data_IF_412487023383
#
_entry.id   IF_412487023383
#
_cell.length_a   1.000
_cell.length_b   1.000
_cell.length_c   1.000
_cell.angle_alpha   90.00
_cell.angle_beta   90.00
_cell.angle_gamma   90.00
#
_symmetry.space_group_name_H-M   'P 1'
#
loop_
_entity.id
_entity.type
_entity.pdbx_description
1 polymer ?
#
# COMPACT_ATOMS: atom_id res chain seq x y z
N UNK A 1 25.85 -19.57 29.34
CA UNK A 1 26.66 -18.92 30.59
C UNK A 1 26.34 -17.38 30.33
N UNK A 2 25.84 -16.43 30.47
CA UNK A 2 25.92 -15.03 30.11
C UNK A 2 26.89 -14.51 30.23
N UNK A 3 27.84 -13.73 30.14
CA UNK A 3 29.27 -12.87 30.66
C UNK A 3 28.46 -12.10 31.57
N UNK A 4 26.96 -11.65 31.36
CA UNK A 4 27.17 -10.92 32.26
C UNK A 4 26.49 -11.49 33.87
N UNK A 5 26.24 -12.45 34.17
CA UNK A 5 26.47 -13.05 35.03
C UNK A 5 27.76 -13.86 35.45
N UNK A 6 28.43 -13.40 34.98
CA UNK A 6 30.10 -13.57 35.81
C UNK A 6 30.48 -12.37 36.11
N UNK A 7 30.28 -11.26 35.96
CA UNK A 7 30.85 -9.85 36.39
C UNK A 7 29.83 -9.58 37.03
N UNK A 8 28.70 -9.60 36.87
CA UNK A 8 27.68 -8.35 37.45
C UNK A 8 27.18 -7.17 36.20
N UNK A 9 28.11 -7.01 35.44
CA UNK A 9 28.32 -5.71 34.56
C UNK A 9 27.53 -6.22 33.12
N UNK A 10 26.72 -5.08 32.73
CA UNK A 10 26.37 -5.32 31.37
C UNK A 10 26.75 -4.40 30.33
N UNK A 11 26.62 -4.73 29.09
CA UNK A 11 26.92 -3.53 28.36
C UNK A 11 25.73 -2.93 27.53
N UNK A 12 25.57 -1.69 27.65
CA UNK A 12 24.93 -1.10 27.19
C UNK A 12 25.07 0.11 26.18
N UNK A 13 24.52 0.47 25.45
CA UNK A 13 24.63 1.86 24.62
C UNK A 13 23.49 2.77 24.68
N UNK A 14 24.75 4.25 25.26
CA UNK A 14 23.57 4.67 25.82
C UNK A 14 23.57 5.95 25.17
N UNK A 15 22.48 7.09 24.69
CA UNK A 15 22.51 7.75 24.02
C UNK A 15 21.92 8.89 24.29
N UNK A 16 22.94 10.46 24.89
CA UNK A 16 22.44 11.36 25.23
C UNK A 16 21.77 12.65 23.99
N UNK A 17 21.50 14.02 23.95
CA UNK A 17 21.13 14.80 23.36
C UNK A 17 22.31 14.90 22.63
N UNK A 18 23.68 14.50 22.65
CA UNK A 18 24.61 14.95 21.25
C UNK A 18 25.65 13.80 20.96
N UNK A 19 25.67 13.44 22.01
CA UNK A 19 26.92 11.88 21.94
C UNK A 19 26.49 10.50 22.20
N UNK A 20 26.98 9.45 21.94
CA UNK A 20 27.00 7.89 22.04
C UNK A 20 27.79 7.24 23.02
N UNK A 21 27.64 6.54 23.61
CA UNK A 21 28.73 5.87 24.57
C UNK A 21 28.19 4.47 24.95
N UNK A 22 29.25 3.27 24.61
CA UNK A 22 29.45 2.21 24.95
C UNK A 22 29.83 1.98 25.98
N UNK A 23 28.94 1.92 27.19
CA UNK A 23 29.18 1.87 28.66
C UNK A 23 29.07 0.24 29.48
N UNK A 24 29.70 -0.37 30.24
CA UNK A 24 29.74 -1.08 31.11
C UNK A 24 29.21 -0.83 32.25
N UNK A 25 27.72 -1.24 32.27
CA UNK A 25 26.98 -0.91 33.77
C UNK A 25 26.78 -1.75 34.81
N UNK A 26 27.27 -2.01 36.58
CA UNK A 26 26.82 -3.07 37.16
C UNK A 26 25.22 -3.10 37.08
N UNK A 27 24.71 -4.35 37.00
CA UNK A 27 23.42 -4.79 36.74
C UNK A 27 22.36 -4.21 38.42
N UNK A 28 23.15 -4.69 39.53
CA UNK A 28 23.06 -4.44 40.90
C UNK A 28 22.23 -3.08 41.76
N UNK A 29 23.05 -2.21 41.09
CA UNK A 29 22.74 -0.33 40.69
C UNK A 29 22.07 0.24 40.72
N UNK A 30 21.35 0.79 41.61
CA UNK A 30 20.03 1.84 41.12
C UNK A 30 20.55 2.64 40.16
N UNK A 31 19.50 2.89 39.22
CA UNK A 31 19.48 4.05 38.08
C UNK A 31 19.72 5.61 38.31
N UNK A 32 19.28 5.78 39.54
CA UNK A 32 19.69 7.23 39.93
C UNK A 32 21.08 7.21 40.65
N UNK A 33 22.25 6.04 40.83
CA UNK A 33 23.54 6.07 41.33
C UNK A 33 24.41 5.98 39.75
N UNK A 34 23.55 5.25 38.84
CA UNK A 34 24.42 5.24 37.54
C UNK A 34 24.53 6.93 36.18
N UNK A 35 23.08 7.16 37.07
CA UNK A 35 23.07 8.45 36.00
C UNK A 35 24.34 9.01 36.14
N UNK A 36 24.70 9.94 37.15
CA UNK A 36 25.81 10.97 37.31
C UNK A 36 27.05 10.77 36.31
N UNK A 37 27.05 9.46 37.01
CA UNK A 37 28.56 8.56 36.16
C UNK A 37 28.49 9.02 34.59
N UNK A 38 27.14 8.05 34.01
CA UNK A 38 26.92 8.21 32.90
C UNK A 38 26.90 9.48 31.84
N UNK A 39 26.25 10.60 32.41
CA UNK A 39 26.40 12.09 32.43
C UNK A 39 27.42 12.79 32.33
N UNK A 40 28.17 12.30 33.22
CA UNK A 40 30.03 12.80 33.37
C UNK A 40 30.66 12.20 31.76
N UNK A 41 30.61 10.97 31.97
CA UNK A 41 30.85 10.01 30.56
C UNK A 41 30.30 10.36 29.33
N UNK A 42 29.48 10.95 28.88
CA UNK A 42 28.58 11.01 27.55
C UNK A 42 29.31 13.00 27.77
N UNK A 43 29.39 13.47 28.36
CA UNK A 43 29.87 14.41 28.54
C UNK A 43 31.55 15.14 28.10
N UNK A 44 32.60 14.23 28.46
CA UNK A 44 33.95 13.98 28.62
C UNK A 44 34.17 12.94 27.15
N UNK A 45 33.77 11.89 27.14
CA UNK A 45 34.11 10.78 26.48
C UNK A 45 35.12 9.81 27.28
N UNK A 46 35.01 10.25 28.61
CA UNK A 46 36.15 9.47 29.35
C UNK A 46 35.31 9.22 30.47
N UNK A 47 35.82 7.60 31.33
CA UNK A 47 34.86 6.98 32.51
C UNK A 47 35.46 7.99 33.63
N UNK A 48 37.27 8.26 33.35
CA UNK A 48 37.77 8.50 34.53
C UNK A 48 37.31 10.48 35.17
N UNK A 49 36.38 10.99 34.64
CA UNK A 49 36.74 12.28 34.67
C UNK A 49 35.96 12.84 36.24
N UNK A 50 36.35 13.77 37.15
CA UNK A 50 35.35 13.97 38.33
C UNK A 50 33.88 14.45 38.11
N UNK A 51 33.10 13.67 39.40
CA UNK A 51 31.95 13.85 38.78
C UNK A 51 31.68 15.47 39.23
N UNK A 52 31.08 16.09 38.13
CA UNK A 52 30.77 17.06 37.94
C UNK A 52 29.48 17.16 39.17
N UNK A 53 29.46 17.90 40.21
CA UNK A 53 28.31 18.39 40.87
C UNK A 53 27.20 18.91 40.45
N UNK A 54 25.80 18.50 40.24
CA UNK A 54 24.50 18.99 40.14
C UNK A 54 24.76 20.71 39.54
N UNK A 55 24.76 21.35 38.25
CA UNK A 55 24.81 22.72 38.19
C UNK A 55 23.13 23.53 37.77
N UNK A 56 22.94 24.58 38.17
CA UNK A 56 21.81 25.35 38.27
C UNK A 56 21.15 25.05 36.90
N UNK A 57 22.16 25.05 35.34
CA UNK A 57 21.75 24.59 34.36
C UNK A 57 21.28 23.44 33.96
N UNK A 58 21.03 22.57 34.97
CA UNK A 58 20.62 21.12 34.56
C UNK A 58 19.61 20.86 34.47
N UNK A 59 18.43 22.23 34.88
CA UNK A 59 17.26 22.01 35.23
C UNK A 59 16.88 21.36 36.66
N UNK A 60 15.66 21.32 37.23
CA UNK A 60 14.77 20.68 38.17
C UNK A 60 14.79 19.48 38.24
N UNK A 61 14.87 18.90 37.06
CA UNK A 61 13.77 17.32 36.58
C UNK A 61 15.15 15.97 36.55
N UNK A 62 15.17 15.62 37.64
CA UNK A 62 16.06 14.17 37.80
C UNK A 62 16.13 13.68 35.84
N UNK A 63 17.46 13.06 35.66
CA UNK A 63 17.38 12.46 34.43
C UNK A 63 17.21 11.05 34.83
N UNK A 64 16.88 10.12 33.89
CA UNK A 64 16.74 8.74 34.38
C UNK A 64 16.99 7.47 32.78
N UNK A 65 17.07 6.81 32.31
CA UNK A 65 17.47 5.98 31.41
C UNK A 65 16.04 4.95 30.96
N UNK A 66 15.83 5.17 29.23
CA UNK A 66 14.65 4.65 28.49
C UNK A 66 15.19 3.89 27.68
N UNK A 67 13.94 2.79 27.28
CA UNK A 67 14.61 2.25 25.96
C UNK A 67 13.99 3.14 25.25
N UNK A 68 14.49 2.55 23.69
CA UNK A 68 14.22 3.34 22.75
C UNK A 68 12.89 3.19 22.21
N UNK A 69 12.00 4.54 22.47
CA UNK A 69 11.28 4.97 22.48
C UNK A 69 9.79 4.23 23.47
N UNK A 70 10.30 3.83 24.23
CA UNK A 70 9.88 3.70 25.90
C UNK A 70 9.72 4.43 26.43
N UNK A 71 8.97 4.28 27.71
CA UNK A 71 9.20 4.96 28.75
C UNK A 71 10.42 5.37 29.60
N UNK A 72 10.60 6.31 30.50
CA UNK A 72 11.75 5.96 31.19
C UNK A 72 11.50 5.12 32.17
N UNK A 73 12.27 4.36 32.94
CA UNK A 73 12.77 3.55 34.07
C UNK A 73 12.73 4.53 35.43
N UNK A 74 12.08 3.76 36.49
CA UNK A 74 12.15 4.29 37.58
C UNK A 74 12.97 4.07 37.86
N UNK A 75 13.96 5.55 38.63
CA UNK A 75 15.14 5.90 39.71
C UNK A 75 15.78 4.71 40.26
N UNK A 76 14.55 3.80 41.16
CA UNK A 76 14.50 2.84 42.03
C UNK A 76 15.18 1.46 41.52
N UNK A 77 15.05 1.61 39.94
CA UNK A 77 14.73 0.13 39.24
C UNK A 77 16.47 0.08 39.23
N UNK A 78 17.05 -1.54 39.12
CA UNK A 78 17.56 -1.83 38.79
C UNK A 78 17.89 -2.44 37.21
N UNK A 79 19.06 -2.39 36.42
CA UNK A 79 19.49 -3.25 35.11
C UNK A 79 18.88 -4.23 34.89
N UNK A 80 19.17 -5.08 35.98
CA UNK A 80 18.94 -6.64 36.45
C UNK A 80 17.13 -6.70 36.68
N UNK A 81 16.38 -6.12 37.54
CA UNK A 81 15.18 -5.87 37.71
C UNK A 81 14.32 -5.13 36.46
N UNK A 82 14.52 -4.85 35.38
CA UNK A 82 14.38 -4.45 34.08
C UNK A 82 14.43 -5.79 32.98
N UNK A 83 15.65 -6.31 33.34
CA UNK A 83 15.80 -7.18 32.43
C UNK A 83 17.18 -7.10 31.02
N UNK A 84 17.71 -6.13 31.55
CA UNK A 84 18.55 -5.66 29.86
C UNK A 84 19.74 -6.24 29.63
N UNK A 85 19.33 -6.71 28.80
CA UNK A 85 20.25 -7.71 27.60
C UNK A 85 21.92 -6.96 27.47
N UNK A 86 22.89 -7.62 27.58
CA UNK A 86 23.89 -7.35 26.80
C UNK A 86 23.62 -6.82 25.50
N UNK A 87 24.10 -5.19 24.84
CA UNK A 87 24.34 -4.82 23.73
C UNK A 87 22.66 -3.87 23.42
N UNK A 88 21.83 -3.90 24.09
CA UNK A 88 20.90 -3.04 24.86
C UNK A 88 21.10 -1.64 24.47
N UNK A 89 20.55 -0.66 23.90
CA UNK A 89 20.41 0.46 23.78
C UNK A 89 19.49 1.49 24.28
N UNK A 90 19.80 2.63 25.41
CA UNK A 90 19.17 3.19 25.96
C UNK A 90 19.02 4.32 25.44
N UNK A 91 17.90 5.41 25.82
CA UNK A 91 18.35 7.11 25.84
C UNK A 91 18.57 7.22 27.10
N UNK A 92 19.62 8.48 27.38
CA UNK A 92 19.26 9.17 28.59
C UNK A 92 18.36 10.21 28.56
N UNK A 93 17.27 10.63 29.61
CA UNK A 93 16.09 10.86 28.85
C UNK A 93 15.56 11.84 30.45
N UNK A 94 15.25 13.13 30.54
CA UNK A 94 14.44 13.85 31.35
C UNK A 94 13.17 12.81 32.05
N UNK A 95 12.91 12.78 33.42
CA UNK A 95 11.97 12.38 33.62
C UNK A 95 10.70 13.29 33.41
N UNK A 96 9.58 12.59 32.97
CA UNK A 96 8.47 13.53 32.67
C UNK A 96 7.67 14.02 33.55
N UNK A 97 7.52 14.73 33.89
CA UNK A 97 6.92 15.99 34.40
C UNK A 97 5.28 14.81 35.00
N UNK A 98 5.15 14.93 36.22
CA UNK A 98 4.11 14.45 36.64
C UNK A 98 2.71 14.78 36.12
N UNK A 99 1.44 14.01 36.42
CA UNK A 99 0.24 14.39 35.63
C UNK A 99 0.25 16.05 36.29
N UNK A 100 0.10 17.12 35.30
CA UNK A 100 -0.32 18.92 36.15
C UNK A 100 -1.55 18.37 36.89
N UNK A 101 -1.40 18.97 38.28
CA UNK A 101 -3.16 18.94 38.71
C UNK A 101 -4.33 18.99 38.08
N UNK A 102 -4.91 17.90 37.64
CA UNK A 102 -6.49 18.72 37.07
C UNK A 102 -6.70 19.91 37.43
N UNK A 103 -7.22 20.84 36.63
CA UNK A 103 -7.73 22.31 36.91
C UNK A 103 -9.32 21.74 37.98
N UNK A 104 -9.73 22.53 38.93
CA UNK A 104 -11.02 21.96 39.62
C UNK A 104 -11.71 22.98 39.00
N UNK A 105 -12.83 22.22 38.14
CA UNK A 105 -13.79 23.39 37.72
C UNK A 105 -15.25 23.51 38.84
N UNK A 106 -15.51 24.25 39.37
CA UNK A 106 -16.44 24.20 40.19
C UNK A 106 -17.73 24.53 40.14
N UNK A 107 -17.78 25.21 38.58
CA UNK A 107 -18.88 24.82 37.93
C UNK A 107 -19.43 24.02 36.98
N UNK A 108 -20.29 23.37 36.66
CA UNK A 108 -21.06 22.36 35.95
C UNK A 108 -21.22 22.91 34.44
N UNK A 109 -21.42 24.08 34.35
CA UNK A 109 -21.61 24.65 33.14
C UNK A 109 -20.28 25.05 32.55
N UNK A 110 -19.29 25.35 33.07
CA UNK A 110 -17.57 25.85 32.41
C UNK A 110 -16.93 24.11 32.12
N UNK A 111 -17.47 23.61 33.18
CA UNK A 111 -17.11 22.00 33.00
C UNK A 111 -17.75 21.05 31.88
N UNK A 112 -19.24 21.36 31.60
CA UNK A 112 -19.10 20.62 30.61
C UNK A 112 -19.06 21.02 29.38
N UNK A 113 -18.73 22.81 28.96
CA UNK A 113 -18.10 23.64 27.78
C UNK A 113 -16.74 23.30 27.49
N UNK A 114 -16.33 23.35 28.50
CA UNK A 114 -14.99 22.27 28.23
C UNK A 114 -14.39 21.01 27.80
N UNK A 115 -15.64 19.98 28.11
CA UNK A 115 -15.35 18.72 27.89
C UNK A 115 -16.14 18.70 26.55
N UNK A 116 -17.17 19.36 26.19
CA UNK A 116 -17.61 19.56 24.68
C UNK A 116 -16.77 20.27 23.95
N UNK A 117 -15.90 21.41 23.88
CA UNK A 117 -14.84 21.91 23.47
C UNK A 117 -13.15 20.72 23.26
N UNK A 118 -13.23 19.76 23.97
CA UNK A 118 -12.40 18.67 23.66
C UNK A 118 -12.80 17.93 22.60
N UNK A 119 -14.34 17.44 22.62
CA UNK A 119 -15.04 16.38 21.56
C UNK A 119 -15.75 17.09 20.47
N UNK A 120 -15.77 18.12 20.44
CA UNK A 120 -15.99 18.87 18.84
C UNK A 120 -15.40 19.77 18.60
N UNK A 121 -14.80 19.42 17.41
CA UNK A 121 -13.76 21.03 16.84
C UNK A 121 -14.84 21.78 16.60
N UNK A 122 -14.80 23.10 16.93
CA UNK A 122 -15.53 23.90 15.72
C UNK A 122 -14.93 24.00 14.69
N UNK A 123 -16.48 24.80 14.05
CA UNK A 123 -16.35 24.80 12.62
C UNK A 123 -15.72 25.91 11.96
N UNK A 124 -14.44 25.73 11.64
CA UNK A 124 -13.52 26.58 10.76
C UNK A 124 -13.84 27.20 9.57
N UNK A 125 -13.60 27.96 8.77
CA UNK A 125 -13.68 28.13 6.99
C UNK A 125 -12.76 27.47 6.44
N UNK A 126 -11.69 26.92 7.37
CA UNK A 126 -10.58 26.15 6.81
C UNK A 126 -11.10 24.66 6.43
N UNK A 127 -12.51 24.57 6.68
CA UNK A 127 -13.01 23.08 5.88
C UNK A 127 -13.79 23.10 5.15
N UNK A 128 -14.59 24.41 4.63
CA UNK A 128 -15.37 24.98 4.10
C UNK A 128 -14.69 24.87 2.14
N UNK A 129 -13.19 24.48 1.91
CA UNK A 129 -12.45 24.20 0.79
C UNK A 129 -12.82 22.37 0.24
N UNK A 130 -12.71 21.82 1.60
CA UNK A 130 -12.75 20.21 1.54
C UNK A 130 -14.30 20.01 1.29
N UNK A 131 -15.10 20.71 1.79
CA UNK A 131 -16.97 20.23 1.83
C UNK A 131 -17.01 20.92 0.34
N UNK A 132 -16.38 21.56 -0.08
CA UNK A 132 -17.17 22.25 -1.61
C UNK A 132 -16.14 21.36 -2.53
N UNK A 133 -14.97 20.85 -2.27
CA UNK A 133 -14.39 19.51 -3.12
C UNK A 133 -15.43 18.49 -3.04
N UNK A 134 -16.03 17.41 -2.24
CA UNK A 134 -16.83 16.86 -2.51
C UNK A 134 -17.70 16.88 -2.90
N UNK A 135 -18.32 18.62 -2.50
CA UNK A 135 -19.82 18.55 -3.47
C UNK A 135 -19.43 18.23 -5.26
N UNK A 136 -18.24 19.40 -5.50
CA UNK A 136 -18.07 19.01 -6.81
C UNK A 136 -17.82 17.87 -7.40
N UNK A 137 -17.06 16.57 -6.66
CA UNK A 137 -16.95 15.37 -6.94
C UNK A 137 -18.76 14.08 -7.06
N UNK A 138 -19.11 14.55 -6.30
CA UNK A 138 -20.85 14.32 -5.76
C UNK A 138 -21.19 14.40 -7.23
N UNK A 139 -21.57 15.90 -7.28
CA UNK A 139 -22.14 16.75 -8.89
C UNK A 139 -21.55 16.19 -10.05
N UNK A 140 -20.01 15.64 -10.40
CA UNK A 140 -19.54 14.98 -11.03
C UNK A 140 -19.83 13.40 -11.12
N UNK A 141 -19.85 13.06 -10.16
CA UNK A 141 -20.21 11.89 -10.11
C UNK A 141 -21.80 11.38 -10.86
N UNK A 142 -22.56 12.47 -10.17
CA UNK A 142 -24.33 12.18 -10.89
C UNK A 142 -23.93 12.29 -12.42
N UNK A 143 -23.21 13.87 -13.04
CA UNK A 143 -23.06 13.94 -14.43
C UNK A 143 -22.77 12.79 -15.16
N UNK A 144 -21.53 11.99 -14.86
CA UNK A 144 -21.12 10.98 -15.19
C UNK A 144 -22.32 9.63 -15.34
N UNK A 145 -23.37 9.52 -14.25
CA UNK A 145 -23.86 8.71 -14.53
C UNK A 145 -25.20 9.35 -15.40
N UNK A 146 -25.52 10.28 -15.46
CA UNK A 146 -26.81 11.18 -16.43
C UNK A 146 -25.98 11.20 -17.75
N UNK A 147 -25.33 11.30 -18.28
CA UNK A 147 -24.42 11.11 -19.40
C UNK A 147 -24.11 9.75 -20.12
N UNK A 148 -23.89 8.71 -18.61
CA UNK A 148 -24.33 6.89 -19.37
C UNK A 148 -25.74 6.45 -19.52
N UNK A 149 -26.56 7.13 -18.78
CA UNK A 149 -27.94 6.36 -19.09
C UNK A 149 -28.28 7.23 -20.38
N UNK A 150 -28.07 8.42 -20.94
CA UNK A 150 -27.88 9.00 -22.57
C UNK A 150 -27.23 8.98 -22.85
N UNK A 151 -26.36 8.11 -23.08
CA UNK A 151 -25.62 7.15 -24.23
C UNK A 151 -26.13 5.56 -24.18
N UNK A 152 -26.85 4.98 -23.23
CA UNK A 152 -27.79 4.19 -23.06
C UNK A 152 -28.88 4.20 -24.20
N UNK A 153 -29.36 5.66 -23.76
CA UNK A 153 -30.58 5.29 -24.84
C UNK A 153 -30.46 6.16 -26.25
N UNK A 154 -29.57 6.09 -26.79
CA UNK A 154 -28.48 6.72 -27.70
C UNK A 154 -28.24 7.92 -28.39
N UNK A 155 -28.14 9.00 -27.05
CA UNK A 155 -27.55 10.52 -27.43
C UNK A 155 -25.99 10.44 -26.50
N UNK A 156 -25.68 9.73 -28.22
CA UNK A 156 -23.97 9.27 -27.71
C UNK A 156 -22.97 10.52 -27.68
N UNK A 157 -24.07 11.65 -28.35
CA UNK A 157 -22.86 12.70 -28.76
C UNK A 157 -22.78 13.62 -27.75
N UNK A 158 -24.47 13.45 -27.23
CA UNK A 158 -24.64 14.82 -25.68
C UNK A 158 -24.01 14.07 -24.34
N UNK A 159 -23.98 12.72 -24.99
CA UNK A 159 -22.84 12.14 -23.99
C UNK A 159 -21.57 12.30 -23.43
N UNK A 160 -20.67 12.23 -25.03
CA UNK A 160 -19.54 12.58 -25.14
C UNK A 160 -19.01 14.09 -24.71
N UNK A 161 -19.87 14.99 -24.99
CA UNK A 161 -19.66 16.23 -25.08
C UNK A 161 -20.16 16.55 -23.33
N UNK A 162 -21.08 16.15 -22.70
CA UNK A 162 -20.86 16.22 -21.14
C UNK A 162 -20.00 15.46 -20.61
N UNK A 163 -19.31 14.52 -20.92
CA UNK A 163 -18.09 13.67 -20.33
C UNK A 163 -17.18 14.38 -20.44
N UNK A 164 -17.06 15.01 -21.95
CA UNK A 164 -15.41 15.67 -22.12
C UNK A 164 -15.61 17.06 -21.65
N UNK A 165 -16.46 17.73 -21.45
CA UNK A 165 -16.40 19.18 -20.90
C UNK A 165 -15.96 18.88 -19.15
N UNK A 166 -16.93 17.73 -18.80
CA UNK A 166 -16.33 17.51 -17.21
C UNK A 166 -15.12 17.29 -16.96
N UNK A 167 -14.62 16.58 -18.07
CA UNK A 167 -13.17 15.76 -17.69
C UNK A 167 -12.17 17.13 -18.20
N UNK A 168 -12.28 18.25 -19.01
CA UNK A 168 -11.24 19.29 -19.03
C UNK A 168 -12.00 20.21 -18.53
N UNK A 169 -13.11 20.50 -17.48
CA UNK A 169 -13.27 21.13 -16.11
C UNK A 169 -12.27 20.63 -14.99
N UNK A 170 -12.35 19.40 -14.94
CA UNK A 170 -11.51 18.85 -13.75
C UNK A 170 -9.83 18.53 -14.23
N UNK A 171 -9.38 18.78 -15.11
CA UNK A 171 -8.22 19.01 -15.64
C UNK A 171 -7.88 20.29 -15.72
N UNK A 172 -8.37 21.26 -15.93
CA UNK A 172 -8.05 23.13 -15.46
C UNK A 172 -8.25 22.92 -14.32
N UNK A 173 -9.24 22.33 -13.65
CA UNK A 173 -9.31 22.92 -11.92
C UNK A 173 -7.93 21.96 -11.26
N UNK A 174 -7.09 21.07 -11.93
CA UNK A 174 -6.18 20.51 -11.36
C UNK A 174 -4.71 21.22 -11.90
N UNK A 175 -4.92 21.93 -12.57
CA UNK A 175 -3.48 22.71 -12.68
C UNK A 175 -3.88 23.85 -12.18
N UNK A 176 -5.19 24.58 -12.09
CA UNK A 176 -5.25 25.81 -11.38
C UNK A 176 -4.90 25.88 -9.58
N UNK A 177 -5.33 24.73 -8.78
CA UNK A 177 -5.39 24.54 -7.79
C UNK A 177 -3.85 23.74 -7.62
N UNK A 178 -2.65 23.33 -8.28
CA UNK A 178 -1.48 22.97 -8.55
C UNK A 178 -0.99 24.46 -8.61
N UNK A 179 -1.83 25.52 -9.18
CA UNK A 179 -0.50 27.12 -8.88
C UNK A 179 -0.91 27.96 -8.17
N UNK A 180 -2.41 27.41 -7.03
CA UNK A 180 -2.50 28.07 -6.00
C UNK A 180 -1.36 26.92 -4.77
N UNK A 181 -1.11 26.24 -5.07
CA UNK A 181 -0.37 25.33 -3.70
C UNK A 181 -0.74 24.36 -3.44
N UNK A 182 -2.38 24.15 -3.56
CA UNK A 182 -2.88 23.19 -3.28
C UNK A 182 -2.75 21.83 -3.61
N UNK A 183 -1.72 21.61 -3.10
CA UNK A 183 -1.11 20.49 -4.25
C UNK A 183 -2.25 19.04 -3.63
N UNK A 184 -2.88 18.88 -2.21
CA UNK A 184 -3.97 17.64 -1.97
C UNK A 184 -4.83 17.45 -2.75
N UNK A 185 -5.40 18.53 -3.12
CA UNK A 185 -6.47 19.57 -3.76
C UNK A 185 -6.46 19.13 -5.05
N UNK A 186 -5.30 19.42 -5.83
CA UNK A 186 -5.13 18.92 -7.07
C UNK A 186 -4.87 17.77 -7.31
N UNK A 187 -4.59 16.85 -6.42
CA UNK A 187 -4.12 15.45 -6.74
C UNK A 187 -5.60 14.42 -6.42
N UNK A 188 -6.58 14.95 -6.26
CA UNK A 188 -8.01 14.74 -5.90
C UNK A 188 -8.75 14.78 -6.94
N UNK A 189 -8.51 16.03 -7.69
CA UNK A 189 -9.01 16.66 -8.94
C UNK A 189 -8.75 15.54 -10.07
N UNK A 190 -6.92 15.28 -10.35
CA UNK A 190 -6.15 15.01 -10.99
C UNK A 190 -6.87 13.26 -11.03
N UNK A 191 -7.48 12.78 -10.38
CA UNK A 191 -7.52 11.31 -10.09
C UNK A 191 -9.07 10.86 -10.27
N UNK A 192 -10.21 12.07 -9.88
CA UNK A 192 -11.55 12.46 -10.45
C UNK A 192 -11.40 12.43 -12.06
N UNK A 193 -10.97 13.26 -12.28
CA UNK A 193 -10.52 13.33 -14.06
C UNK A 193 -10.77 12.18 -14.92
N UNK A 194 -10.18 11.04 -14.27
CA UNK A 194 -9.97 9.52 -14.91
C UNK A 194 -10.98 9.04 -15.56
N UNK A 195 -12.50 8.87 -14.44
CA UNK A 195 -13.38 8.22 -15.04
C UNK A 195 -14.57 8.99 -16.14
N UNK A 196 -14.75 10.52 -15.93
CA UNK A 196 -15.19 11.54 -17.01
C UNK A 196 -14.06 11.63 -18.13
N UNK A 197 -12.67 10.97 -18.16
CA UNK A 197 -11.98 11.38 -19.48
C UNK A 197 -11.76 9.89 -19.96
N UNK A 198 -11.86 8.25 -19.70
CA UNK A 198 -12.08 7.46 -20.08
C UNK A 198 -13.60 7.55 -20.98
N UNK A 199 -14.59 7.36 -20.05
CA UNK A 199 -15.94 7.40 -20.64
C UNK A 199 -16.16 8.82 -21.93
N UNK A 200 -15.79 9.73 -21.42
CA UNK A 200 -15.46 10.49 -22.86
C UNK A 200 -14.84 9.98 -24.62
N UNK A 201 -13.71 9.52 -23.95
CA UNK A 201 -13.67 9.18 -24.82
C UNK A 201 -13.65 7.92 -25.80
N UNK A 202 -14.32 6.98 -25.08
CA UNK A 202 -15.38 5.84 -25.58
C UNK A 202 -16.54 6.05 -26.46
N UNK A 203 -17.25 7.36 -25.56
CA UNK A 203 -18.16 7.35 -26.28
C UNK A 203 -17.87 8.84 -27.39
N UNK A 204 -16.61 9.06 -27.09
CA UNK A 204 -16.13 9.88 -28.82
C UNK A 204 -16.30 9.28 -29.92
N UNK A 205 -16.23 7.59 -30.19
CA UNK A 205 -15.62 6.77 -31.35
C UNK A 205 -17.30 6.67 -31.60
N UNK A 206 -17.50 6.49 -32.82
CA UNK A 206 -19.23 6.05 -33.28
C UNK A 206 -19.09 4.67 -33.74
N UNK A 207 -19.88 3.90 -33.09
CA UNK A 207 -20.10 2.49 -34.38
C UNK A 207 -19.94 1.48 -32.43
N UNK A 208 -20.70 0.15 -33.09
CA UNK A 208 -21.09 -0.92 -32.00
C UNK A 208 -19.31 -1.52 -31.54
N UNK A 209 -18.29 -1.27 -31.69
CA UNK A 209 -17.18 -1.67 -31.45
C UNK A 209 -16.58 -1.84 -29.68
N UNK A 210 -16.69 -2.80 -29.09
CA UNK A 210 -16.37 -2.22 -28.09
C UNK A 210 -14.45 -2.54 -27.93
N UNK A 211 -13.93 -3.63 -28.77
CA UNK A 211 -12.47 -3.26 -28.65
C UNK A 211 -11.56 -1.88 -29.10
N UNK A 212 -12.47 -1.21 -30.05
CA UNK A 212 -11.48 0.16 -30.14
C UNK A 212 -12.24 1.27 -29.20
N UNK A 213 -13.36 1.43 -28.71
CA UNK A 213 -13.85 2.33 -27.94
C UNK A 213 -12.92 2.20 -26.41
N UNK A 214 -12.39 0.62 -26.31
CA UNK A 214 -12.08 0.37 -24.75
C UNK A 214 -10.42 0.50 -24.76
N UNK A 215 -9.41 0.60 -26.30
CA UNK A 215 -8.63 0.74 -26.37
C UNK A 215 -8.29 2.54 -26.32
N UNK A 216 -9.11 3.25 -27.01
CA UNK A 216 -8.95 5.05 -27.09
C UNK A 216 -8.75 5.20 -25.37
N UNK A 217 -9.73 4.56 -24.68
CA UNK A 217 -9.95 5.06 -23.16
C UNK A 217 -8.80 4.67 -22.24
N UNK A 218 -8.42 3.38 -22.87
CA UNK A 218 -6.82 3.10 -21.73
C UNK A 218 -5.86 3.90 -22.16
N UNK A 219 -5.81 4.57 -23.79
CA UNK A 219 -4.79 5.24 -24.25
C UNK A 219 -4.56 6.37 -23.69
N UNK A 220 -5.83 7.20 -23.23
CA UNK A 220 -6.00 8.44 -22.77
C UNK A 220 -6.15 8.06 -21.69
N UNK A 221 -6.06 7.30 -20.64
CA UNK A 221 -5.40 6.84 -19.07
C UNK A 221 -4.46 7.21 -19.05
N UNK A 222 -3.64 6.42 -19.70
CA UNK A 222 -1.98 5.90 -20.10
C UNK A 222 -1.32 7.25 -19.91
N UNK A 223 -2.01 7.82 -21.09
CA UNK A 223 -1.31 9.50 -21.41
C UNK A 223 -1.77 10.43 -19.98
N UNK A 224 -2.73 10.33 -19.87
CA UNK A 224 -3.27 11.32 -18.22
C UNK A 224 -2.68 10.72 -17.50
N UNK A 225 -2.22 9.83 -17.20
CA UNK A 225 -2.01 9.44 -15.98
C UNK A 225 -0.05 9.85 -15.84
N UNK A 226 0.41 9.08 -16.74
CA UNK A 226 1.75 9.85 -17.26
C UNK A 226 2.25 10.98 -17.24
N UNK A 227 1.45 11.90 -17.63
CA UNK A 227 1.41 12.89 -17.40
C UNK A 227 1.53 13.57 -16.18
N UNK A 228 0.56 13.05 -15.08
CA UNK A 228 0.68 13.62 -13.71
C UNK A 228 1.75 12.93 -13.02
N UNK A 229 2.12 12.12 -13.26
CA UNK A 229 3.13 11.24 -12.70
C UNK A 229 4.67 11.85 -13.08
N UNK A 230 4.79 12.65 -14.36
CA UNK A 230 5.71 13.14 -14.92
C UNK A 230 5.70 14.47 -13.57
N UNK A 231 4.96 15.19 -14.15
CA UNK A 231 4.97 16.48 -12.72
C UNK A 231 4.62 16.77 -11.66
N UNK A 232 4.03 15.42 -10.96
CA UNK A 232 3.58 15.72 -9.46
C UNK A 232 4.19 14.37 -9.10
N UNK A 233 4.58 14.56 -7.36
CA UNK A 233 4.95 13.59 -7.07
C UNK A 233 4.12 13.30 -5.61
N UNK A 234 2.76 13.40 -5.93
CA UNK A 234 1.79 12.82 -4.92
C UNK A 234 0.82 12.11 -5.79
N UNK A 235 0.35 11.03 -4.88
CA UNK A 235 -0.60 9.86 -5.34
C UNK A 235 -0.17 9.30 -6.68
N UNK A 236 1.36 9.15 -6.70
CA UNK A 236 2.33 8.24 -7.28
C UNK A 236 1.69 6.90 -7.70
N UNK A 237 1.38 6.00 -6.17
CA UNK A 237 0.38 4.59 -6.00
C UNK A 237 -0.46 4.41 -6.90
N UNK A 238 -1.50 5.31 -7.22
CA UNK A 238 -2.59 5.15 -7.85
C UNK A 238 -2.60 6.00 -9.65
N UNK A 239 -1.77 6.59 -9.58
CA UNK A 239 -1.28 6.52 -11.44
C UNK A 239 -0.24 5.87 -11.83
N UNK A 240 0.32 4.98 -11.33
CA UNK A 240 0.84 4.02 -11.45
C UNK A 240 0.06 2.50 -11.93
N UNK A 241 -1.22 2.42 -10.18
CA UNK A 241 -1.80 1.51 -10.56
C UNK A 241 -2.61 1.52 -11.88
N UNK A 242 -3.26 2.86 -12.70
CA UNK A 242 -4.04 3.39 -13.55
C UNK A 242 -3.02 3.24 -14.50
N UNK A 243 -2.19 3.28 -14.63
CA UNK A 243 -0.96 3.22 -15.89
C UNK A 243 -0.81 1.57 -15.94
N UNK A 244 -0.99 1.07 -14.96
CA UNK A 244 -0.72 -0.87 -15.59
C UNK A 244 -1.83 -1.26 -15.97
N UNK A 245 -2.73 -1.30 -15.63
CA UNK A 245 -4.03 -1.39 -15.52
C UNK A 245 -4.45 -1.08 -17.23
N UNK A 246 -4.34 0.35 -17.81
CA UNK A 246 -4.60 0.71 -18.82
C UNK A 246 -3.73 0.23 -20.07
N UNK A 247 -2.29 0.03 -19.64
CA UNK A 247 -1.39 -0.36 -20.08
C UNK A 247 -1.94 -1.88 -20.83
N UNK A 248 -2.24 -2.48 -19.78
CA UNK A 248 -3.13 -3.89 -20.28
C UNK A 248 -4.36 -4.46 -20.61
N UNK A 249 -4.83 -3.19 -20.40
CA UNK A 249 -6.02 -3.54 -21.24
C UNK A 249 -5.94 -2.95 -22.54
N UNK A 250 -5.47 -2.00 -23.19
CA UNK A 250 -5.22 -1.36 -24.01
C UNK A 250 -4.76 -2.67 -24.75
N UNK A 251 -3.58 -3.05 -24.62
CA UNK A 251 -2.47 -4.37 -24.94
C UNK A 251 -3.73 -5.77 -25.33
N UNK A 252 -4.83 -5.67 -24.56
CA UNK A 252 -5.28 -6.96 -24.92
C UNK A 252 -6.71 -6.12 -25.91
N UNK A 253 -6.81 -4.72 -25.61
CA UNK A 253 -8.17 -4.74 -27.08
C UNK A 253 -7.46 -4.52 -28.12
N UNK A 254 -6.28 -3.93 -28.40
CA UNK A 254 -5.22 -4.03 -29.73
C UNK A 254 -4.99 -5.71 -30.21
N UNK A 255 -4.67 -6.21 -29.08
CA UNK A 255 -4.94 -7.57 -29.57
C UNK A 255 -6.55 -8.71 -30.36
N UNK A 256 -7.50 -7.93 -29.84
CA UNK A 256 -8.58 -8.24 -30.49
C UNK A 256 -8.83 -7.82 -31.25
N UNK A 257 -8.55 -6.61 -31.61
CA UNK A 257 -8.72 -5.61 -32.60
C UNK A 257 -8.10 -6.49 -34.20
N UNK A 258 -7.11 -6.85 -33.98
CA UNK A 258 -5.84 -7.77 -35.23
C UNK A 258 -6.43 -9.07 -35.40
N UNK A 259 -6.14 -9.58 -34.09
CA UNK A 259 -6.26 -11.03 -34.18
C UNK A 259 -7.41 -12.01 -34.06
N UNK A 260 -8.48 -10.90 -33.52
CA UNK A 260 -9.81 -11.42 -33.50
C UNK A 260 -10.46 -12.49 -31.96
N UNK A 261 -9.47 -12.24 -31.47
CA UNK A 261 -9.33 -13.53 -30.39
C UNK A 261 -10.37 -13.79 -29.23
N UNK A 262 -10.93 -14.95 -28.89
CA UNK A 262 -12.07 -15.20 -27.91
C UNK A 262 -11.32 -14.29 -26.28
N UNK A 263 -12.48 -13.90 -25.56
CA UNK A 263 -12.66 -13.32 -24.24
C UNK A 263 -11.68 -14.19 -23.81
N UNK A 264 -11.89 -15.16 -23.68
CA UNK A 264 -11.33 -16.45 -22.81
C UNK A 264 -9.54 -16.42 -22.56
N UNK A 265 -8.99 -16.21 -23.65
CA UNK A 265 -7.70 -16.60 -24.04
C UNK A 265 -7.34 -15.13 -23.68
N UNK A 266 -7.96 -13.88 -24.22
CA UNK A 266 -7.96 -12.59 -23.23
C UNK A 266 -7.64 -12.72 -21.92
N UNK A 267 -8.43 -13.12 -21.12
CA UNK A 267 -8.79 -12.84 -20.06
C UNK A 267 -7.22 -14.01 -19.40
N UNK A 268 -7.38 -15.07 -19.72
CA UNK A 268 -6.04 -15.74 -19.17
C UNK A 268 -4.53 -15.37 -19.99
N UNK A 269 -4.16 -14.08 -20.75
CA UNK A 269 -3.25 -13.29 -20.77
C UNK A 269 -3.31 -12.56 -20.02
N UNK A 270 -4.57 -11.35 -19.77
CA UNK A 270 -4.64 -10.58 -18.32
C UNK A 270 -4.30 -11.14 -17.14
N UNK A 271 -4.39 -12.32 -17.04
CA UNK A 271 -4.51 -13.52 -15.64
C UNK A 271 -3.02 -13.51 -15.56
N UNK A 272 -2.44 -14.06 -16.72
CA UNK A 272 -0.68 -13.78 -16.51
C UNK A 272 -0.07 -12.87 -16.36
N UNK A 273 -0.16 -11.60 -16.90
CA UNK A 273 0.29 -10.03 -16.60
C UNK A 273 -0.19 -9.89 -15.67
N UNK A 274 -1.59 -9.62 -14.75
CA UNK A 274 -1.75 -10.16 -13.35
C UNK A 274 -0.47 -10.37 -12.48
N UNK A 275 0.02 -11.85 -12.82
CA UNK A 275 1.22 -12.40 -11.54
C UNK A 275 2.25 -12.57 -12.25
N UNK A 276 2.60 -11.50 -13.29
CA UNK A 276 3.74 -11.30 -13.27
C UNK A 276 3.77 -10.07 -12.80
N UNK A 277 3.10 -8.66 -12.84
CA UNK A 277 3.15 -7.70 -12.29
C UNK A 277 3.41 -8.01 -10.85
N UNK A 278 2.80 -8.97 -9.74
CA UNK A 278 2.88 -8.77 -8.62
C UNK A 278 4.15 -9.62 -8.72
N UNK A 279 4.95 -10.02 -9.03
CA UNK A 279 5.79 -11.28 -9.36
C UNK A 279 7.13 -9.95 -9.05
N UNK A 280 6.80 -9.07 -10.20
CA UNK A 280 8.52 -8.06 -10.42
C UNK A 280 7.95 -7.00 -10.24
N UNK A 281 6.83 -6.47 -8.87
CA UNK A 281 6.48 -5.09 -8.31
C UNK A 281 7.68 -4.83 -7.57
N UNK A 282 8.54 -5.50 -6.79
CA UNK A 282 9.60 -5.11 -5.89
C UNK A 282 10.96 -4.44 -6.72
N UNK A 283 11.02 -5.64 -7.71
CA UNK A 283 12.35 -5.14 -8.40
C UNK A 283 12.11 -4.12 -9.27
N UNK A 284 10.77 -3.87 -9.95
CA UNK A 284 10.36 -2.49 -10.68
C UNK A 284 10.26 -1.15 -10.09
N UNK A 285 9.70 -1.70 -8.96
CA UNK A 285 9.48 -0.43 -7.94
C UNK A 285 10.88 0.61 -7.55
N UNK A 286 11.98 -0.67 -6.74
CA UNK A 286 13.27 0.11 -6.47
C UNK A 286 13.94 0.69 -8.25
N UNK A 287 13.80 0.13 -9.12
CA UNK A 287 14.32 0.78 -10.58
C UNK A 287 13.50 1.71 -11.12
N UNK A 288 12.36 1.61 -10.90
CA UNK A 288 11.42 3.26 -10.79
C UNK A 288 12.05 4.37 -9.84
N UNK A 289 11.91 4.02 -8.78
CA UNK A 289 12.46 4.86 -7.68
C UNK A 289 13.99 5.31 -7.92
N UNK A 290 14.41 4.48 -8.95
CA UNK A 290 16.11 5.26 -8.93
C UNK A 290 16.94 5.18 -8.00
N UNK A 291 16.77 3.94 -7.36
CA UNK A 291 17.40 3.29 -6.11
C UNK A 291 18.85 3.26 -6.62
N UNK A 292 20.15 3.68 -5.81
CA UNK A 292 21.54 3.65 -6.00
C UNK A 292 21.51 1.98 -5.76
N UNK A 293 21.60 1.99 -7.25
CA UNK A 293 22.09 0.06 -7.34
C UNK A 293 23.51 -0.25 -6.66
N UNK A 294 23.87 -0.99 -5.93
CA UNK A 294 24.64 -1.66 -5.26
C UNK A 294 26.00 -1.84 -6.08
N UNK A 295 26.97 -1.25 -6.68
CA UNK A 295 28.41 -1.59 -7.06
C UNK A 295 28.79 -2.90 -6.58
N UNK A 296 29.01 -4.39 -7.01
CA UNK A 296 29.68 -5.41 -6.65
C UNK A 296 30.72 -5.36 -7.91
N UNK A 297 31.94 -4.81 -6.55
CA UNK A 297 33.32 -4.72 -7.69
C UNK A 297 33.40 -6.34 -8.02
N UNK A 298 34.01 -6.64 -9.05
CA UNK A 298 34.90 -7.65 -9.49
C UNK A 298 36.10 -7.89 -8.46
N UNK A 299 36.44 -9.35 -8.31
CA UNK A 299 37.49 -10.17 -7.47
C UNK A 299 39.18 -9.30 -7.94
N UNK A 300 39.34 -8.34 -7.47
CA UNK A 300 40.87 -7.88 -7.51
C UNK A 300 40.47 -6.01 -8.03
N UNK A 301 39.24 -6.04 -8.02
CA UNK A 301 38.80 -4.43 -8.41
C UNK A 301 39.03 -3.62 -6.89
N UNK A 302 39.24 -2.26 -7.19
CA UNK A 302 39.25 -1.43 -6.25
C UNK A 302 37.67 -1.45 -5.55
N UNK A 303 37.67 -1.22 -4.27
CA UNK A 303 36.18 -0.99 -3.55
C UNK A 303 35.83 -0.04 -4.07
N UNK A 304 34.62 0.68 -4.45
CA UNK A 304 33.71 1.56 -4.94
C UNK A 304 33.83 2.53 -4.05
N UNK A 305 33.97 3.64 -3.69
CA UNK A 305 33.65 4.77 -3.42
C UNK A 305 32.52 4.75 -2.39
N UNK A 306 32.43 5.28 -1.29
CA UNK A 306 31.09 5.23 -0.44
C UNK A 306 30.17 6.04 -1.24
N UNK A 307 28.60 6.57 -1.05
CA UNK A 307 27.99 6.82 -1.74
C UNK A 307 27.95 8.44 -1.34
N UNK A 308 27.75 9.21 -1.59
CA UNK A 308 27.62 10.89 -1.39
C UNK A 308 26.41 11.06 -0.48
N UNK A 309 26.86 11.98 0.61
CA UNK A 309 26.04 12.24 1.47
C UNK A 309 24.71 12.79 1.45
N UNK A 310 24.81 13.61 0.24
CA UNK A 310 23.34 13.72 -0.55
C UNK A 310 22.58 12.81 -0.95
N UNK A 311 22.98 11.75 -1.40
CA UNK A 311 22.20 10.33 -2.30
C UNK A 311 21.55 9.62 -0.69
N UNK A 312 22.31 10.04 0.76
CA UNK A 312 21.72 9.08 1.87
C UNK A 312 20.79 10.00 2.21
N UNK A 313 21.08 10.84 2.54
CA UNK A 313 20.05 12.14 2.43
C UNK A 313 18.60 12.52 1.82
N UNK A 314 19.08 11.84 0.89
CA UNK A 314 18.02 11.71 -0.15
C UNK A 314 16.88 10.15 0.14
N UNK A 315 17.72 9.29 0.14
CA UNK A 315 17.34 7.52 0.45
C UNK A 315 15.90 7.85 1.11
N UNK A 316 15.75 8.36 2.25
CA UNK A 316 13.92 8.82 2.94
C UNK A 316 13.26 8.88 1.60
N UNK A 317 13.36 9.93 1.15
CA UNK A 317 12.52 10.42 0.03
C UNK A 317 12.46 9.15 -1.24
N UNK A 318 13.47 8.51 -1.79
CA UNK A 318 13.54 7.47 -2.63
C UNK A 318 12.69 6.00 -2.01
N UNK A 319 12.64 5.99 -1.08
CA UNK A 319 12.18 4.71 -0.45
C UNK A 319 10.86 4.83 0.04
N UNK A 320 10.25 6.37 0.28
CA UNK A 320 8.83 6.71 0.13
C UNK A 320 8.22 6.11 -0.97
N UNK A 321 8.82 6.81 -2.09
CA UNK A 321 8.46 6.95 -3.43
C UNK A 321 8.54 5.00 -4.59
N UNK A 322 9.42 4.92 -3.70
CA UNK A 322 9.34 3.07 -4.18
C UNK A 322 8.68 2.58 -3.39
N UNK A 323 7.85 2.45 -2.32
CA UNK A 323 7.04 2.08 -1.58
C UNK A 323 5.57 1.84 -2.09
N UNK A 324 5.20 3.30 -2.70
CA UNK A 324 4.42 4.36 -3.57
C UNK A 324 4.61 3.12 -4.71
N UNK A 325 5.69 3.29 -5.63
CA UNK A 325 5.46 2.42 -6.74
C UNK A 325 4.55 1.18 -6.62
N UNK A 326 5.85 0.43 -5.53
CA UNK A 326 4.98 -0.42 -5.15
C UNK A 326 3.57 -1.37 -4.60
N UNK A 327 2.96 -0.81 -3.68
CA UNK A 327 1.57 -0.27 -3.86
C UNK A 327 1.02 -0.10 -5.12
N UNK A 328 1.15 0.90 -5.86
CA UNK A 328 0.58 0.91 -7.15
C UNK A 328 0.53 -0.30 -7.76
N UNK A 329 1.58 -1.33 -8.44
CA UNK A 329 1.29 -2.47 -8.66
C UNK A 329 1.17 -3.68 -8.39
N UNK A 330 0.99 -3.17 -6.95
CA UNK A 330 0.31 -4.34 -6.55
C UNK A 330 -0.88 -4.34 -6.30
N UNK A 331 -1.78 -3.13 -6.53
CA UNK A 331 -3.22 -2.85 -6.24
C UNK A 331 -3.46 -2.74 -7.84
N UNK A 332 -2.91 -2.55 -9.09
CA UNK A 332 -2.98 -2.85 -10.40
C UNK A 332 -3.22 -4.65 -10.63
N UNK A 333 -2.21 -5.50 -10.25
CA UNK A 333 -2.21 -6.79 -10.12
C UNK A 333 -3.32 -7.41 -9.92
N UNK A 334 -4.08 -7.02 -8.11
CA UNK A 334 -5.11 -7.43 -8.18
C UNK A 334 -6.24 -7.06 -8.73
N UNK A 335 -6.58 -5.66 -9.77
CA UNK A 335 -7.27 -5.11 -10.48
C UNK A 335 -7.68 -5.89 -11.45
N UNK A 336 -5.91 -6.74 -12.38
CA UNK A 336 -6.12 -6.86 -13.38
C UNK A 336 -6.62 -8.21 -13.21
N UNK A 337 -6.14 -9.10 -11.42
CA UNK A 337 -6.72 -10.61 -11.84
C UNK A 337 -8.71 -10.38 -11.88
N UNK A 338 -8.83 -9.05 -11.04
CA UNK A 338 -10.13 -9.39 -11.64
C UNK A 338 -11.08 -9.31 -12.56
N UNK A 339 -10.08 -8.52 -13.49
CA UNK A 339 -10.60 -8.20 -14.44
C UNK A 339 -10.44 -9.10 -15.63
N UNK A 340 -9.19 -10.42 -15.50
CA UNK A 340 -9.23 -11.19 -16.18
C UNK A 340 -10.43 -12.31 -15.98
N UNK A 341 -10.61 -12.91 -14.41
CA UNK A 341 -11.50 -13.51 -13.92
C UNK A 341 -12.60 -13.61 -14.52
N UNK A 342 -13.50 -12.51 -14.43
CA UNK A 342 -14.31 -11.85 -15.36
C UNK A 342 -14.33 -11.94 -16.76
N UNK A 343 -13.12 -11.90 -17.08
CA UNK A 343 -12.74 -12.13 -18.90
C UNK A 343 -12.90 -13.78 -19.57
N UNK A 344 -12.94 -14.52 -18.59
CA UNK A 344 -12.58 -15.82 -18.02
C UNK A 344 -13.75 -16.62 -17.97
N UNK A 345 -14.78 -16.29 -16.94
CA UNK A 345 -16.05 -17.06 -16.94
C UNK A 345 -17.26 -16.53 -16.99
N UNK A 346 -17.62 -14.68 -17.30
CA UNK A 346 -18.35 -14.24 -18.07
C UNK A 346 -19.22 -14.86 -18.67
N UNK A 347 -18.61 -14.62 -19.80
CA UNK A 347 -19.13 -14.81 -21.72
C UNK A 347 -19.72 -16.53 -22.05
N UNK A 348 -19.17 -17.32 -21.48
CA UNK A 348 -19.17 -18.79 -21.59
C UNK A 348 -20.41 -19.58 -21.02
N UNK A 349 -21.58 -19.86 -21.67
CA UNK A 349 -22.89 -20.36 -20.70
C UNK A 349 -22.42 -21.19 -19.90
N UNK A 350 -21.46 -22.22 -20.30
CA UNK A 350 -21.30 -23.54 -19.39
C UNK A 350 -19.47 -22.96 -19.36
N UNK A 351 -18.92 -22.46 -18.50
CA UNK A 351 -17.52 -21.97 -18.53
C UNK A 351 -16.88 -23.41 -17.90
N UNK A 352 -15.88 -24.36 -18.73
CA UNK A 352 -15.24 -25.50 -18.43
C UNK A 352 -14.85 -25.35 -17.22
N UNK A 353 -14.54 -26.39 -16.02
CA UNK A 353 -14.55 -26.59 -15.04
C UNK A 353 -13.24 -26.28 -14.91
N UNK A 354 -11.75 -26.32 -15.47
CA UNK A 354 -10.24 -26.25 -15.88
C UNK A 354 -10.66 -24.35 -15.77
N UNK A 355 -11.33 -23.35 -16.41
CA UNK A 355 -11.99 -22.00 -15.94
C UNK A 355 -11.90 -21.83 -14.93
N UNK A 356 -12.63 -22.19 -13.93
CA UNK A 356 -13.48 -21.98 -12.63
C UNK A 356 -11.88 -22.18 -11.59
N UNK A 357 -11.01 -23.59 -12.18
CA UNK A 357 -9.97 -24.10 -11.24
C UNK A 357 -8.96 -22.73 -11.41
N UNK A 358 -8.99 -22.28 -12.81
CA UNK A 358 -7.83 -21.15 -13.05
C UNK A 358 -7.69 -20.01 -12.01
N UNK A 359 -9.14 -19.78 -11.88
CA UNK A 359 -9.65 -18.13 -11.39
C UNK A 359 -9.43 -18.15 -9.74
N UNK A 360 -10.09 -19.62 -9.45
CA UNK A 360 -9.92 -20.17 -7.53
C UNK A 360 -8.23 -20.39 -7.53
N UNK A 361 -7.13 -20.90 -8.08
CA UNK A 361 -6.11 -21.52 -7.83
C UNK A 361 -5.39 -19.88 -8.22
N UNK A 362 -5.63 -19.32 -9.09
CA UNK A 362 -5.28 -17.55 -8.92
C UNK A 362 -5.40 -16.77 -7.85
N UNK A 363 -6.67 -16.73 -7.76
CA UNK A 363 -7.13 -16.10 -6.48
C UNK A 363 -6.45 -16.86 -5.61
N UNK A 364 -6.43 -17.91 -4.94
CA UNK A 364 -6.12 -18.21 -3.31
C UNK A 364 -4.08 -18.03 -3.73
N UNK A 365 -3.76 -17.88 -4.65
CA UNK A 365 -2.25 -17.32 -4.73
C UNK A 365 -1.99 -16.24 -4.62
N UNK A 366 -2.45 -15.71 -4.91
CA UNK A 366 -2.67 -13.87 -4.59
C UNK A 366 -3.10 -13.72 -2.84
N UNK A 367 -3.96 -14.30 -2.73
CA UNK A 367 -4.19 -13.83 -0.77
C UNK A 367 -3.23 -14.58 -0.22
N UNK A 368 -2.65 -15.76 -0.48
CA UNK A 368 -1.40 -16.72 -0.19
C UNK A 368 -0.21 -15.51 0.00
N UNK A 369 0.02 -14.55 -1.19
CA UNK A 369 1.11 -13.98 -0.99
C UNK A 369 0.67 -12.85 -0.27
N UNK A 370 -0.06 -12.35 0.55
CA UNK A 370 -0.16 -11.09 1.70
C UNK A 370 0.89 -11.69 2.75
N UNK A 371 1.40 -12.84 2.47
CA UNK A 371 2.37 -13.71 4.13
C UNK A 371 3.81 -13.01 3.75
N UNK A 372 4.10 -12.47 1.96
CA UNK A 372 5.49 -11.99 1.85
C UNK A 372 5.56 -10.84 2.09
N UNK A 373 4.87 -9.83 2.56
CA UNK A 373 4.47 -8.50 2.57
C UNK A 373 4.62 -7.66 3.52
N UNK A 374 5.37 -7.31 4.58
CA UNK A 374 5.39 -6.43 5.57
C UNK A 374 4.86 -5.28 5.72
N UNK A 375 4.56 -5.00 4.50
CA UNK A 375 3.67 -3.38 4.34
C UNK A 375 1.85 -3.52 4.62
N UNK A 376 1.52 -3.20 5.18
CA UNK A 376 -0.32 -2.89 5.22
C UNK A 376 -0.89 -3.01 3.65
N UNK A 377 -0.27 -1.69 3.21
CA UNK A 377 -1.47 -1.58 1.74
C UNK A 377 -1.19 -2.76 1.00
N UNK A 378 0.04 -3.12 0.43
CA UNK A 378 0.07 -4.46 -0.51
C UNK A 378 -0.53 -5.71 0.02
N UNK A 379 -0.98 -5.51 1.36
CA UNK A 379 -1.38 -6.82 2.19
C UNK A 379 -2.69 -7.00 2.16
N UNK A 380 -3.54 -5.62 2.68
CA UNK A 380 -4.92 -5.28 2.14
C UNK A 380 -5.55 -5.84 0.73
N UNK A 381 -4.52 -4.92 -0.28
CA UNK A 381 -5.51 -5.60 -1.96
C UNK A 381 -5.13 -6.71 -1.92
N UNK A 382 -3.77 -7.79 -1.72
CA UNK A 382 -3.98 -9.06 -1.94
C UNK A 382 -4.88 -9.68 -0.95
N UNK A 383 -5.72 -9.45 0.23
CA UNK A 383 -6.49 -9.79 0.79
C UNK A 383 -8.08 -9.33 0.18
N UNK A 384 -8.26 -8.46 -0.69
CA UNK A 384 -8.89 -7.89 -1.00
C UNK A 384 -9.57 -8.61 -2.34
N UNK A 385 -8.26 -9.20 -3.10
CA UNK A 385 -8.79 -10.03 -4.30
C UNK A 385 -9.97 -11.02 -4.41
N UNK A 386 -10.63 -11.94 -3.49
CA UNK A 386 -11.14 -12.81 -3.18
C UNK A 386 -13.02 -11.97 -2.93
N UNK A 387 -12.85 -10.89 -2.98
CA UNK A 387 -13.85 -9.97 -2.15
C UNK A 387 -14.34 -9.27 -3.64
N UNK A 388 -13.20 -8.79 -4.17
CA UNK A 388 -13.35 -7.96 -5.48
C UNK A 388 -13.97 -8.91 -6.10
N UNK A 389 -13.13 -10.17 -6.78
CA UNK A 389 -12.96 -11.00 -7.68
C UNK A 389 -14.65 -11.84 -7.46
N UNK A 390 -14.92 -12.07 -6.59
CA UNK A 390 -16.79 -12.84 -6.51
C UNK A 390 -17.80 -11.75 -6.56
N UNK A 391 -17.39 -9.80 -6.17
CA UNK A 391 -18.18 -9.09 -6.24
C UNK A 391 -18.42 -8.92 -7.74
N UNK A 392 -17.24 -8.27 -8.25
CA UNK A 392 -17.20 -8.40 -9.80
C UNK A 392 -18.30 -9.60 -10.66
N UNK A 393 -17.87 -11.01 -10.30
CA UNK A 393 -18.53 -11.92 -10.87
C UNK A 393 -20.41 -12.13 -10.55
N UNK A 394 -20.22 -11.51 -9.29
CA UNK A 394 -21.47 -11.43 -9.65
C UNK A 394 -22.47 -10.32 -9.72
N UNK A 395 -22.05 -9.22 -10.32
CA UNK A 395 -22.63 -7.76 -11.40
C UNK A 395 -22.19 -8.07 -12.34
N UNK A 396 -21.38 -8.97 -12.90
CA UNK A 396 -21.17 -9.31 -14.51
C UNK A 396 -22.43 -10.70 -14.29
N UNK A 397 -22.86 -11.71 -14.06
CA UNK A 397 -23.80 -12.77 -13.91
C UNK A 397 -24.89 -12.01 -13.97
N UNK A 398 -25.21 -11.11 -12.96
CA UNK A 398 -26.55 -10.52 -13.13
C UNK A 398 -27.02 -9.85 -14.02
N UNK A 399 -25.80 -8.56 -14.66
CA UNK A 399 -26.05 -7.82 -15.96
C UNK A 399 -26.13 -8.97 -17.22
N UNK A 400 -25.62 -10.25 -17.27
CA UNK A 400 -25.91 -10.68 -18.05
C UNK A 400 -27.05 -11.85 -18.46
N UNK A 401 -27.90 -12.12 -16.72
CA UNK A 401 -29.15 -12.56 -17.00
C UNK A 401 -29.11 -13.76 -16.09
N UNK A 402 -27.73 -13.80 -15.85
CA UNK A 402 -27.36 -15.39 -15.10
C UNK A 402 -27.94 -15.61 -13.55
N UNK A 403 -29.15 -15.52 -12.70
CA UNK A 403 -29.41 -14.96 -11.79
C UNK A 403 -28.56 -16.16 -10.59
N UNK A 404 -29.00 -17.07 -11.36
CA UNK A 404 -28.44 -18.30 -9.98
C UNK A 404 -26.83 -18.56 -9.80
N UNK A 405 -25.93 -17.88 -11.27
CA UNK A 405 -24.58 -17.76 -10.61
C UNK A 405 -24.62 -16.51 -10.03
N UNK A 406 -25.28 -15.51 -10.17
CA UNK A 406 -25.26 -14.39 -9.66
C UNK A 406 -25.35 -14.17 -7.98
N UNK A 407 -26.69 -15.58 -7.91
CA UNK A 407 -26.65 -15.67 -6.35
C UNK A 407 -25.56 -16.72 -5.28
N UNK A 408 -24.99 -17.44 -6.45
CA UNK A 408 -24.38 -18.06 -5.86
C UNK A 408 -22.79 -17.14 -5.66
N UNK A 409 -22.55 -16.02 -6.38
CA UNK A 409 -21.23 -15.27 -6.41
C UNK A 409 -21.66 -14.66 -5.23
N UNK A 410 -22.73 -14.02 -5.25
CA UNK A 410 -23.02 -13.25 -4.23
C UNK A 410 -22.87 -13.84 -2.64
N UNK A 411 -23.54 -15.70 -2.64
CA UNK A 411 -23.44 -16.17 -1.19
C UNK A 411 -21.71 -15.81 -0.80
N UNK A 412 -21.24 -16.42 -2.54
CA UNK A 412 -19.65 -16.99 -1.87
C UNK A 412 -18.92 -15.28 -1.20
N UNK A 413 -19.37 -13.80 -1.57
CA UNK A 413 -19.26 -12.73 -0.66
C UNK A 413 -19.37 -12.59 0.49
N UNK A 414 -20.56 -12.85 1.10
CA UNK A 414 -21.16 -13.00 2.43
C UNK A 414 -20.29 -14.26 2.93
N UNK A 415 -20.14 -15.22 2.26
CA UNK A 415 -19.22 -16.63 3.33
C UNK A 415 -18.11 -15.87 3.21
N UNK A 416 -17.52 -14.96 2.25
CA UNK A 416 -15.97 -14.25 2.47
C UNK A 416 -15.94 -13.51 3.73
N UNK A 417 -17.28 -12.94 3.66
CA UNK A 417 -17.28 -11.88 4.76
C UNK A 417 -17.03 -12.10 6.22
N UNK A 418 -17.97 -13.16 6.46
CA UNK A 418 -17.87 -13.91 7.39
C UNK A 418 -16.65 -14.58 7.93
N UNK A 419 -15.99 -15.52 6.46
CA UNK A 419 -14.76 -16.14 7.12
C UNK A 419 -13.87 -15.05 7.97
N UNK A 420 -13.70 -13.92 6.94
CA UNK A 420 -13.08 -12.36 7.64
C UNK A 420 -13.64 -11.97 8.72
N UNK A 421 -14.87 -11.77 9.03
CA UNK A 421 -15.28 -11.33 10.62
C UNK A 421 -14.76 -12.31 11.42
N UNK A 422 -15.11 -13.70 11.34
CA UNK A 422 -13.77 -14.72 12.27
C UNK A 422 -12.56 -14.79 12.43
N UNK A 423 -11.95 -14.39 11.57
CA UNK A 423 -10.83 -14.40 11.40
C UNK A 423 -9.92 -13.36 11.96
N UNK A 424 -10.62 -12.13 12.05
CA UNK A 424 -10.43 -10.66 12.72
C UNK A 424 -10.92 -11.02 14.64
N UNK A 425 -11.18 -12.01 14.86
CA UNK A 425 -11.29 -12.20 16.01
C UNK A 425 -10.42 -13.34 17.02
N UNK A 426 -9.63 -14.26 15.60
CA UNK A 426 -8.68 -15.21 16.49
C UNK A 426 -7.15 -14.09 16.86
N UNK A 427 -6.54 -14.46 18.02
CA UNK A 427 -5.31 -13.85 17.86
C UNK A 427 -4.68 -14.18 16.64
N UNK A 428 -3.72 -13.65 16.66
CA UNK A 428 -2.63 -13.73 15.39
C UNK A 428 -1.60 -15.20 16.36
N UNK A 429 -1.65 -15.89 15.29
CA UNK A 429 -0.26 -17.68 15.71
C UNK A 429 0.66 -17.79 14.74
N UNK A 430 1.87 -17.40 15.05
CA UNK A 430 2.94 -17.72 14.82
C UNK A 430 2.97 -18.91 14.53
N UNK A 431 3.14 -19.10 12.71
CA UNK A 431 3.16 -20.58 12.14
C UNK A 431 4.44 -21.17 12.47
N UNK A 432 4.34 -22.25 12.99
CA UNK A 432 5.56 -23.59 13.24
C UNK A 432 6.19 -23.28 11.68
N UNK A 433 7.10 -23.62 11.49
CA UNK A 433 8.24 -23.70 10.61
C UNK A 433 7.83 -25.00 9.85
N UNK A 434 7.47 -26.24 9.82
CA UNK A 434 6.85 -26.82 8.90
C UNK A 434 5.70 -26.52 8.59
N UNK A 435 4.80 -25.60 9.13
CA UNK A 435 3.35 -25.05 8.85
C UNK A 435 3.62 -24.38 7.76
N UNK A 436 4.81 -23.21 8.11
CA UNK A 436 4.97 -22.74 6.75
C UNK A 436 5.25 -23.24 5.63
N UNK A 437 6.42 -24.20 5.64
CA UNK A 437 6.96 -24.57 4.51
C UNK A 437 5.76 -25.47 4.24
N UNK A 438 4.72 -26.60 4.49
CA UNK A 438 3.49 -26.68 3.80
C UNK A 438 2.78 -25.75 2.91
N UNK A 439 2.60 -24.15 3.45
CA UNK A 439 2.27 -23.89 2.54
C UNK A 439 2.42 -22.97 1.33
N UNK A 440 3.63 -22.80 1.83
CA UNK A 440 5.03 -22.60 0.78
C UNK A 440 5.15 -23.72 -0.38
N UNK A 441 4.83 -24.89 0.14
CA UNK A 441 4.68 -26.51 -0.99
C UNK A 441 3.08 -26.16 -1.71
N UNK A 442 1.92 -25.77 -1.18
CA UNK A 442 0.65 -25.52 -1.66
C UNK A 442 0.83 -24.51 -2.66
N UNK A 443 1.34 -23.13 -2.13
CA UNK A 443 1.10 -22.13 -3.08
C UNK A 443 2.28 -22.39 -4.35
N UNK A 444 3.48 -23.09 -4.57
CA UNK A 444 4.41 -23.28 -5.37
C UNK A 444 3.67 -24.02 -6.32
N UNK A 445 2.93 -25.27 -5.80
CA UNK A 445 1.72 -26.26 -6.67
C UNK A 445 0.93 -25.63 -7.35
N UNK A 446 0.23 -24.41 -6.91
CA UNK A 446 -0.92 -24.03 -7.44
C UNK A 446 -0.58 -22.92 -8.68
N UNK A 447 0.61 -22.28 -8.15
CA UNK A 447 1.50 -21.83 -9.18
C UNK A 447 2.36 -22.38 -10.50
N UNK A 448 2.89 -23.34 -10.39
CA UNK A 448 3.21 -24.25 -11.33
C UNK A 448 2.07 -25.17 -12.33
N UNK A 449 0.82 -24.98 -11.34
CA UNK A 449 -0.36 -26.12 -11.99
C UNK A 449 -0.87 -24.84 -13.31
N UNK A 450 -1.21 -23.71 -12.95
CA UNK A 450 -1.53 -22.12 -13.62
C UNK A 450 -1.48 -22.22 -14.77
N UNK A 451 0.03 -22.34 -15.45
CA UNK A 451 0.38 -22.25 -16.51
C UNK A 451 0.06 -22.69 -17.41
N UNK A 452 -0.02 -24.50 -17.48
CA UNK A 452 -0.53 -25.47 -18.16
C UNK A 452 -1.76 -25.09 -18.57
N UNK A 453 -2.83 -24.98 -17.64
CA UNK A 453 -3.98 -24.73 -17.25
C UNK A 453 -4.47 -23.82 -18.36
N UNK A 454 -3.53 -22.43 -18.26
CA UNK A 454 -3.76 -21.18 -19.32
C UNK A 454 -3.76 -21.86 -20.81
N UNK A 455 -2.41 -22.35 -20.74
CA UNK A 455 -2.08 -23.38 -22.37
C UNK A 455 -3.29 -23.90 -22.61
N UNK A 456 -3.92 -24.73 -21.91
CA UNK A 456 -4.75 -25.71 -22.38
C UNK A 456 -5.85 -25.25 -22.96
N UNK A 457 -6.35 -23.76 -21.95
CA UNK A 457 -7.71 -23.22 -22.21
C UNK A 457 -8.10 -22.21 -23.71
N UNK A 458 -6.63 -21.92 -23.82
CA UNK A 458 -6.08 -20.80 -24.71
C UNK A 458 -6.34 -21.86 -25.70
N UNK A 459 -6.14 -22.92 -25.81
CA UNK A 459 -6.10 -24.38 -27.12
C UNK A 459 -4.45 -24.30 -27.99
N UNK A 460 -3.79 -23.84 -27.19
CA UNK A 460 -2.48 -23.68 -28.18
C UNK A 460 -1.87 -25.20 -27.93
N UNK A 461 -2.26 -25.98 -27.00
CA UNK A 461 -2.19 -27.87 -26.67
C UNK A 461 -2.99 -28.38 -27.71
N UNK A 462 -3.69 -28.22 -28.25
CA UNK A 462 -4.81 -28.41 -29.40
C UNK A 462 -3.90 -28.22 -30.31
N UNK A 463 -4.00 -26.79 -30.66
CA UNK A 463 -3.09 -26.25 -31.54
C UNK A 463 -1.80 -27.41 -32.24
N UNK A 464 -0.86 -26.99 -31.65
CA UNK A 464 -0.04 -27.56 -31.72
C UNK A 464 -0.41 -29.45 -32.03
N UNK A 465 -1.00 -30.26 -31.27
CA UNK A 465 -1.34 -31.66 -31.40
C UNK A 465 -2.21 -31.33 -32.96
N UNK A 466 -2.67 -30.67 -33.47
CA UNK A 466 -3.86 -30.91 -34.66
C UNK A 466 -2.96 -29.94 -35.86
N UNK A 467 -1.78 -29.47 -35.84
CA UNK A 467 -0.67 -29.56 -36.70
C UNK A 467 0.67 -30.35 -37.34
N UNK A 468 0.41 -31.27 -36.20
CA UNK A 468 1.29 -32.42 -37.06
C UNK A 468 0.51 -33.26 -37.76
N UNK A 469 -0.19 -33.43 -37.95
CA UNK A 469 -1.58 -34.06 -38.61
C UNK A 469 -1.37 -33.22 -40.17
N UNK A 470 -0.24 -32.56 -40.79
CA UNK A 470 -0.56 -31.83 -42.05
C UNK A 470 0.77 -32.57 -42.85
#
# INVERSE_FOLDING_TARGET
>A
MDPAAATGQVRVAIIGDGAAADLALPTTLAIRELIPRIRATLASGRDDDPITPPSAADGTRPYSLAPLGGTPFSLDATLETLSIDDGEQLILCKLPPGPAAPPVVEDIADASAIHSARQFQPFTHELLPIVAQVLVLIFGALVCALALDGWHRGFQWWAAGALGALAIVFMAATVLLRRRGAVTAAGRMGVATTVPLALALAAALPGDGAAPRVFLAAAGLVAWSLLLLAITSTWVATYTAIIAVSVTVAIAAGVRMFAHLPYLSLGCGVLAISLLIALNAPTASAVWARFPLPNVPAPGEPTPAPSSLAEIEDLPRKTATSASYQSGLISASVLLAVLGSVLVLWLPDAPPLLAWWLVLATITVTVMRMRIWDSAIPALWFLATPFLAALALTIAFTASGHLLAGIYAAAAVAGLTVLLLIASQLKPRDLSIPARRRLDLFENTLLVTILPAMLWLVGLVSLIRNRGAI
#
